data_IF_553231694657
#
_entry.id   IF_553231694657
#
_cell.length_a   1.000
_cell.length_b   1.000
_cell.length_c   1.000
_cell.angle_alpha   90.00
_cell.angle_beta   90.00
_cell.angle_gamma   90.00
#
_symmetry.space_group_name_H-M   'P 1'
#
loop_
_entity.id
_entity.type
_entity.pdbx_description
1 polymer ?
#
# COMPACT_ATOMS: atom_id res chain seq x y z
N UNK A 1 -29.10 -37.53 50.88
CA UNK A 1 -28.88 -37.67 49.88
C UNK A 1 -28.88 -36.06 49.62
N UNK A 2 -27.17 -35.83 49.37
CA UNK A 2 -26.51 -34.30 48.99
C UNK A 2 -26.29 -34.57 47.57
N UNK A 3 -27.36 -33.86 46.53
CA UNK A 3 -26.93 -33.72 45.16
C UNK A 3 -25.82 -32.49 44.88
N UNK A 4 -24.06 -32.91 45.02
CA UNK A 4 -23.12 -32.23 44.78
C UNK A 4 -23.67 -31.33 43.12
N UNK A 5 -23.82 -30.46 42.89
CA UNK A 5 -23.44 -29.53 41.60
C UNK A 5 -22.11 -29.57 41.17
N UNK A 6 -21.37 -30.11 40.31
CA UNK A 6 -20.21 -29.96 40.00
C UNK A 6 -20.44 -28.59 38.45
N UNK A 7 -20.07 -27.28 39.45
CA UNK A 7 -19.77 -26.32 38.67
C UNK A 7 -18.65 -26.69 36.78
N UNK A 8 -19.52 -26.45 35.71
CA UNK A 8 -18.53 -26.53 34.99
C UNK A 8 -17.74 -25.47 34.60
N UNK A 9 -16.56 -25.27 34.42
CA UNK A 9 -15.70 -24.06 34.29
C UNK A 9 -16.13 -23.33 32.79
N UNK A 10 -16.51 -22.05 32.87
CA UNK A 10 -16.80 -21.43 31.81
C UNK A 10 -15.81 -21.03 31.05
N UNK A 11 -15.67 -21.73 29.46
CA UNK A 11 -14.39 -21.37 28.77
C UNK A 11 -14.40 -19.59 28.87
N UNK A 12 -13.77 -19.38 28.79
CA UNK A 12 -12.65 -17.74 28.47
C UNK A 12 -13.39 -17.46 27.13
N UNK A 13 -14.02 -16.43 27.17
CA UNK A 13 -14.16 -15.89 25.76
C UNK A 13 -12.96 -16.08 25.17
N UNK A 14 -12.69 -15.76 23.85
CA UNK A 14 -11.69 -15.14 22.86
C UNK A 14 -11.55 -13.84 22.98
N UNK A 15 -10.24 -13.61 23.72
CA UNK A 15 -10.04 -11.92 23.15
C UNK A 15 -10.27 -11.63 22.13
N UNK A 16 -10.56 -10.35 22.14
CA UNK A 16 -11.06 -9.33 21.10
C UNK A 16 -9.87 -9.49 20.22
N UNK A 17 -10.43 -9.23 19.06
CA UNK A 17 -8.93 -9.35 17.64
C UNK A 17 -9.97 -8.42 16.92
N UNK A 18 -8.66 -8.22 16.01
CA UNK A 18 -9.28 -7.11 14.90
C UNK A 18 -8.70 -8.20 13.74
N UNK A 19 -10.28 -8.43 12.84
CA UNK A 19 -9.90 -9.07 11.53
C UNK A 19 -9.41 -7.77 10.29
N UNK A 20 -8.24 -8.44 10.24
CA UNK A 20 -7.53 -7.13 9.01
C UNK A 20 -7.74 -8.01 7.47
N UNK A 21 -7.99 -6.84 6.65
CA UNK A 21 -7.64 -7.30 5.08
C UNK A 21 -6.95 -6.14 4.56
N UNK A 22 -6.22 -7.07 3.64
CA UNK A 22 -4.91 -5.76 2.75
C UNK A 22 -5.46 -6.13 1.31
N UNK A 23 -5.53 -5.04 0.56
CA UNK A 23 -5.48 -4.83 -0.72
C UNK A 23 -4.53 -4.02 -1.53
N UNK A 24 -4.45 -3.61 -3.12
CA UNK A 24 -3.74 -2.62 -3.08
C UNK A 24 -2.69 -2.77 -4.21
N UNK A 25 -1.37 -2.20 -4.05
CA UNK A 25 0.08 -2.32 -5.23
C UNK A 25 0.91 -3.26 -4.71
N UNK A 26 2.03 -3.11 -5.26
CA UNK A 26 3.65 -4.03 -4.98
C UNK A 26 3.41 -3.43 -3.53
N UNK A 27 3.57 -2.07 -3.35
CA UNK A 27 3.84 -1.55 -1.37
C UNK A 27 3.22 -2.75 -0.90
N UNK A 28 2.05 -2.38 -0.87
CA UNK A 28 1.13 -3.92 -0.22
C UNK A 28 1.41 -4.98 -0.41
N UNK A 29 1.71 -5.44 -1.10
CA UNK A 29 1.82 -6.53 -1.56
C UNK A 29 3.37 -6.82 -1.52
N UNK A 30 3.76 -6.03 -0.64
CA UNK A 30 5.39 -6.73 0.54
C UNK A 30 6.32 -6.30 -0.70
N UNK A 31 6.49 -6.10 -1.97
CA UNK A 31 8.09 -6.04 -2.78
C UNK A 31 8.78 -5.49 -1.80
N UNK A 32 10.05 -5.99 -2.32
CA UNK A 32 11.30 -5.72 -1.59
C UNK A 32 11.32 -6.10 -0.36
N UNK A 33 10.58 -7.10 0.45
CA UNK A 33 10.67 -7.40 1.55
C UNK A 33 11.79 -9.06 1.46
N UNK A 34 11.61 -9.36 0.19
CA UNK A 34 12.03 -11.15 0.15
C UNK A 34 12.13 -11.42 -1.40
N UNK A 35 11.66 -12.68 -1.28
CA UNK A 35 11.68 -13.45 -2.34
C UNK A 35 9.70 -13.36 -3.66
N UNK A 36 9.87 -13.02 -4.49
CA UNK A 36 8.50 -13.18 -5.21
C UNK A 36 8.08 -14.16 -4.59
N UNK A 37 6.99 -14.22 -4.87
CA UNK A 37 5.75 -15.58 -4.60
C UNK A 37 4.30 -15.51 -5.11
N UNK A 38 3.85 -16.33 -5.63
CA UNK A 38 2.35 -16.47 -5.60
C UNK A 38 1.71 -17.12 -4.42
N UNK A 39 0.81 -16.27 -3.98
CA UNK A 39 0.15 -17.00 -3.12
C UNK A 39 -1.36 -17.97 -3.70
N UNK A 40 -1.34 -19.08 -3.20
CA UNK A 40 -2.13 -20.22 -3.71
C UNK A 40 -3.56 -19.37 -4.41
N UNK A 41 -4.05 -19.61 -5.58
CA UNK A 41 -5.42 -19.11 -6.13
C UNK A 41 -5.22 -17.80 -6.27
N UNK A 42 -4.11 -17.22 -6.44
CA UNK A 42 -4.24 -15.59 -6.77
C UNK A 42 -3.28 -15.83 -8.14
N UNK A 43 -3.13 -15.11 -9.30
CA UNK A 43 -1.95 -14.24 -10.04
C UNK A 43 -1.32 -13.62 -9.15
N UNK A 44 -1.77 -12.87 -8.60
CA UNK A 44 -0.70 -11.46 -8.25
C UNK A 44 0.83 -12.32 -7.35
N UNK A 45 1.78 -11.26 -7.39
CA UNK A 45 3.17 -11.27 -7.28
C UNK A 45 2.74 -10.72 -5.64
N UNK A 46 3.56 -11.27 -5.09
CA UNK A 46 4.20 -10.63 -3.36
C UNK A 46 4.83 -11.34 -2.97
N UNK A 47 5.44 -10.54 -2.30
CA UNK A 47 6.92 -10.89 -1.02
C UNK A 47 6.42 -10.81 0.12
N UNK A 48 7.16 -11.80 1.06
CA UNK A 48 6.97 -12.00 2.60
C UNK A 48 8.55 -11.34 3.35
N UNK A 49 8.62 -10.94 4.45
CA UNK A 49 7.36 -9.91 5.46
C UNK A 49 7.37 -8.80 4.73
N UNK A 50 6.03 -8.57 4.16
CA UNK A 50 5.91 -6.90 3.93
C UNK A 50 5.19 -6.66 5.23
N UNK A 51 4.59 -5.22 4.97
CA UNK A 51 4.49 -4.91 6.18
C UNK A 51 2.79 -5.14 6.44
N UNK A 52 2.47 -5.69 5.71
CA UNK A 52 0.74 -6.47 6.21
C UNK A 52 0.97 -7.98 6.89
N UNK A 53 2.47 -8.29 6.65
CA UNK A 53 2.73 -9.34 7.75
C UNK A 53 3.55 -8.97 9.28
N UNK A 54 4.28 -8.33 8.86
CA UNK A 54 4.52 -7.51 10.11
C UNK A 54 3.50 -7.11 11.24
N UNK A 55 2.39 -6.53 10.61
CA UNK A 55 0.92 -5.67 11.35
C UNK A 55 -0.04 -6.86 11.97
N UNK A 56 0.30 -8.36 11.12
CA UNK A 56 -0.34 -9.66 11.44
C UNK A 56 0.34 -10.22 12.43
N UNK A 57 1.25 -9.65 12.73
CA UNK A 57 2.10 -10.78 13.59
C UNK A 57 2.17 -9.47 15.37
N UNK A 58 1.06 -8.33 15.37
CA UNK A 58 0.41 -7.94 16.30
C UNK A 58 -0.46 -9.29 17.21
N UNK A 59 -0.72 -9.60 18.54
CA UNK A 59 -1.57 -10.58 19.20
C UNK A 59 -2.68 -9.88 18.92
N UNK A 60 -3.51 -8.99 18.35
CA UNK A 60 -4.45 -8.43 18.76
C UNK A 60 -5.15 -8.31 16.97
N UNK A 61 -4.75 -8.65 15.97
CA UNK A 61 -4.72 -8.76 14.53
C UNK A 61 -4.62 -10.45 14.30
N UNK A 62 -5.54 -10.16 13.57
CA UNK A 62 -5.99 -11.52 12.47
C UNK A 62 -5.85 -11.31 11.12
N UNK A 63 -4.70 -11.40 10.29
CA UNK A 63 -4.63 -11.17 8.84
C UNK A 63 -5.89 -12.04 8.03
N UNK A 64 -7.03 -11.68 7.81
CA UNK A 64 -8.11 -12.74 6.79
C UNK A 64 -7.31 -12.52 5.46
N UNK A 65 -7.28 -11.37 4.73
CA UNK A 65 -6.80 -11.48 3.85
C UNK A 65 -5.75 -10.61 3.12
N UNK A 66 -4.52 -10.60 2.35
CA UNK A 66 -3.53 -9.85 1.61
C UNK A 66 -4.04 -10.70 0.14
N UNK A 67 -4.67 -9.46 -0.58
CA UNK A 67 -4.95 -9.68 -1.91
C UNK A 67 -4.07 -8.34 -2.92
N UNK A 68 -3.12 -7.63 -2.19
CA UNK A 68 -2.59 -6.96 -3.27
C UNK A 68 -1.79 -7.52 -3.96
N UNK A 69 -1.55 -6.94 -4.96
CA UNK A 69 -0.77 -7.48 -6.44
C UNK A 69 0.31 -6.48 -6.87
N UNK A 70 1.71 -6.74 -7.36
CA UNK A 70 2.48 -5.90 -8.01
C UNK A 70 2.48 -5.76 -9.26
N UNK A 71 2.64 -4.36 -9.40
CA UNK A 71 1.78 -3.85 -10.56
C UNK A 71 0.54 -3.51 -10.66
N UNK A 72 -0.38 -3.55 -9.83
CA UNK A 72 -2.07 -2.78 -9.63
C UNK A 72 -2.01 -1.85 -10.21
N UNK A 73 -3.13 -1.45 -11.09
CA UNK A 73 -3.53 -0.45 -10.95
C UNK A 73 -5.23 -0.52 -10.27
N UNK A 74 -5.71 0.62 -10.74
CA UNK A 74 -7.03 1.33 -9.84
C UNK A 74 -8.17 0.10 -10.38
N UNK A 75 -8.46 0.25 -12.20
CA UNK A 75 -9.25 -0.70 -12.53
C UNK A 75 -8.87 -0.92 -14.17
N UNK A 76 -9.50 -1.69 -14.40
CA UNK A 76 -9.31 -2.05 -16.19
C UNK A 76 -9.52 -0.81 -17.00
N UNK A 77 -10.08 0.51 -16.29
CA UNK A 77 -10.82 1.46 -17.11
C UNK A 77 -9.38 2.33 -16.85
N UNK A 78 -8.39 1.91 -16.32
CA UNK A 78 -7.09 3.11 -15.91
C UNK A 78 -6.35 3.04 -17.07
N UNK A 79 -6.16 4.04 -17.75
CA UNK A 79 -5.31 4.12 -19.63
C UNK A 79 -3.48 3.44 -19.42
N UNK A 80 -3.28 2.89 -17.96
CA UNK A 80 -2.16 2.37 -17.91
C UNK A 80 -2.29 0.44 -17.72
N UNK A 81 -3.55 0.08 -17.40
CA UNK A 81 -4.53 -1.31 -17.28
C UNK A 81 -3.10 -2.13 -18.48
N UNK A 82 -2.98 -2.92 -18.19
CA UNK A 82 -2.18 -3.67 -19.20
C UNK A 82 -2.85 -5.16 -19.27
N UNK A 83 -3.59 -5.33 -20.43
CA UNK A 83 -4.60 -6.27 -20.56
C UNK A 83 -3.30 -7.61 -21.45
N UNK A 84 -2.77 -7.74 -21.79
CA UNK A 84 -1.30 -8.55 -21.85
C UNK A 84 -0.96 -9.63 -20.74
N UNK A 85 -0.70 -8.36 -19.58
CA UNK A 85 -0.17 -9.05 -17.89
C UNK A 85 -1.54 -8.88 -17.15
N UNK A 86 -2.07 -9.43 -17.36
CA UNK A 86 -3.30 -9.72 -16.16
C UNK A 86 -2.75 -9.43 -14.90
N UNK A 87 -2.83 -8.75 -14.32
CA UNK A 87 -2.77 -7.90 -13.33
C UNK A 87 -3.98 -7.84 -12.43
N UNK A 88 -4.01 -8.51 -11.42
CA UNK A 88 -5.69 -8.02 -10.65
C UNK A 88 -5.44 -6.94 -10.23
N UNK A 89 -6.54 -5.70 -10.90
CA UNK A 89 -6.86 -4.27 -9.99
C UNK A 89 -7.48 -4.28 -9.00
N UNK A 90 -6.82 -3.51 -8.43
CA UNK A 90 -7.68 -2.95 -6.84
C UNK A 90 -9.28 -3.38 -6.87
N UNK A 91 -10.14 -2.75 -7.85
CA UNK A 91 -11.37 -3.20 -8.01
C UNK A 91 -11.50 -4.83 -7.82
N UNK A 92 -10.75 -5.11 -8.96
CA UNK A 92 -10.95 -6.56 -8.85
C UNK A 92 -10.64 -7.45 -7.40
N UNK A 93 -9.75 -7.18 -6.96
CA UNK A 93 -9.05 -7.47 -6.00
C UNK A 93 -10.28 -7.56 -4.71
N UNK A 94 -10.73 -6.29 -4.61
CA UNK A 94 -11.99 -6.04 -3.90
C UNK A 94 -13.26 -6.90 -3.97
N UNK A 95 -13.39 -6.95 -5.49
CA UNK A 95 -14.45 -7.99 -5.94
C UNK A 95 -14.07 -9.24 -5.16
N UNK A 96 -13.28 -10.31 -5.41
CA UNK A 96 -12.63 -11.09 -4.98
C UNK A 96 -12.88 -11.18 -3.92
N UNK A 97 -12.16 -9.83 -2.74
CA UNK A 97 -12.59 -10.36 -1.10
C UNK A 97 -14.10 -10.27 -0.93
N UNK A 98 -14.77 -9.66 -1.60
CA UNK A 98 -16.66 -9.47 -1.00
C UNK A 98 -16.97 -11.25 -1.77
N UNK A 99 -16.62 -11.51 -2.93
CA UNK A 99 -17.45 -12.76 -3.25
C UNK A 99 -17.08 -13.75 -2.10
N UNK A 100 -15.70 -13.81 -2.37
CA UNK A 100 -15.25 -14.75 -1.50
C UNK A 100 -15.53 -14.65 0.26
N UNK A 101 -16.34 -13.69 0.65
CA UNK A 101 -16.71 -13.19 2.25
C UNK A 101 -15.06 -13.68 2.72
N UNK A 102 -14.04 -12.40 2.28
CA UNK A 102 -13.03 -12.24 3.05
C UNK A 102 -13.02 -11.00 3.86
N UNK A 103 -13.64 -10.41 3.01
CA UNK A 103 -14.17 -9.06 3.36
C UNK A 103 -15.61 -8.76 3.75
N UNK A 104 -15.85 -8.95 5.00
CA UNK A 104 -17.32 -8.49 5.44
C UNK A 104 -17.76 -7.35 6.25
N UNK A 105 -18.80 -7.24 6.64
CA UNK A 105 -19.35 -6.10 7.73
C UNK A 105 -18.79 -6.22 8.89
N UNK A 106 -17.95 -7.56 9.32
CA UNK A 106 -17.23 -7.37 10.76
C UNK A 106 -16.08 -7.35 10.37
N UNK A 107 -15.60 -6.79 9.47
CA UNK A 107 -14.34 -5.95 9.08
C UNK A 107 -13.38 -5.02 9.73
N UNK A 108 -12.60 -4.98 11.05
CA UNK A 108 -12.36 -3.77 11.58
C UNK A 108 -11.21 -2.79 10.74
N UNK A 109 -10.53 -3.34 10.27
CA UNK A 109 -9.29 -3.22 9.14
C UNK A 109 -8.72 -3.38 8.23
N UNK A 110 -9.08 -2.21 7.37
CA UNK A 110 -7.98 -2.77 5.85
C UNK A 110 -7.49 -1.61 5.74
N UNK A 111 -6.14 -2.13 5.31
CA UNK A 111 -5.00 -1.20 4.22
C UNK A 111 -4.99 -1.48 3.38
N UNK A 112 -4.43 -0.08 2.00
CA UNK A 112 -3.45 -0.12 1.13
C UNK A 112 -3.13 0.69 0.59
N UNK A 113 -2.09 0.61 -0.32
CA UNK A 113 -1.80 1.64 -1.23
C UNK A 113 -2.11 1.73 -2.82
N UNK A 114 -2.25 2.38 -3.25
CA UNK A 114 -2.85 2.42 -4.63
C UNK A 114 -2.41 3.76 -5.41
N UNK A 115 -2.65 3.73 -6.49
CA UNK A 115 -2.51 4.89 -7.15
C UNK A 115 -1.25 5.19 -7.90
N UNK A 116 0.09 4.98 -7.76
CA UNK A 116 1.16 4.68 -8.22
C UNK A 116 1.34 4.27 -9.65
N UNK A 117 0.99 3.56 -10.30
CA UNK A 117 0.49 2.90 -11.42
C UNK A 117 -0.11 3.25 -11.86
N UNK A 118 -1.37 4.27 -11.52
CA UNK A 118 -1.84 4.60 -12.33
C UNK A 118 -1.78 5.87 -13.01
N UNK A 119 -0.92 6.59 -12.29
CA UNK A 119 0.24 7.83 -12.85
C UNK A 119 1.77 7.37 -13.62
N UNK A 120 1.44 6.12 -13.32
CA UNK A 120 2.68 5.39 -14.60
C UNK A 120 4.20 5.92 -13.75
N UNK A 121 4.00 5.39 -12.16
CA UNK A 121 6.11 5.58 -11.53
C UNK A 121 6.93 5.28 -12.42
N UNK A 122 6.84 4.04 -12.80
CA UNK A 122 7.99 3.35 -14.11
C UNK A 122 8.28 3.89 -14.98
N UNK A 123 7.28 4.43 -15.55
CA UNK A 123 7.60 5.39 -17.19
C UNK A 123 8.50 6.59 -16.52
N UNK A 124 8.14 7.26 -15.78
CA UNK A 124 8.61 8.09 -14.83
C UNK A 124 10.19 8.01 -14.20
N UNK A 125 9.87 7.24 -13.99
CA UNK A 125 11.39 6.80 -13.49
C UNK A 125 12.29 6.09 -14.65
N UNK A 126 11.63 5.26 -15.83
CA UNK A 126 12.35 4.95 -17.35
C UNK A 126 12.58 6.05 -17.68
N UNK A 127 11.74 7.05 -17.98
CA UNK A 127 12.11 8.28 -18.53
C UNK A 127 13.29 9.20 -17.94
N UNK A 128 13.24 9.60 -16.52
CA UNK A 128 14.53 10.44 -16.13
C UNK A 128 15.89 9.52 -15.65
N UNK A 129 15.66 8.14 -15.83
CA UNK A 129 17.06 7.52 -15.63
C UNK A 129 17.28 7.67 -16.67
N UNK A 130 17.01 7.11 -18.02
CA UNK A 130 17.60 6.82 -19.38
C UNK A 130 17.50 7.74 -20.39
N UNK A 131 17.10 8.65 -20.33
CA UNK A 131 16.48 9.43 -21.30
C UNK A 131 16.89 11.07 -21.05
N UNK A 132 16.53 11.96 -21.58
CA UNK A 132 16.85 13.51 -21.87
C UNK A 132 15.87 14.14 -20.87
N UNK A 133 16.21 15.23 -19.88
CA UNK A 133 15.80 16.04 -19.03
C UNK A 133 14.32 16.69 -19.79
N UNK A 134 13.93 16.68 -20.63
CA UNK A 134 12.64 16.96 -21.56
C UNK A 134 11.98 15.87 -21.59
N UNK A 135 12.12 14.80 -22.05
CA UNK A 135 11.98 13.35 -22.06
C UNK A 135 11.05 13.31 -20.40
N UNK A 136 11.76 13.11 -19.35
CA UNK A 136 11.43 13.13 -18.01
C UNK A 136 10.59 13.87 -18.02
N UNK A 137 10.68 15.50 -18.08
CA UNK A 137 9.84 16.55 -17.70
C UNK A 137 8.72 15.88 -18.22
N UNK A 138 8.64 15.75 -19.46
CA UNK A 138 7.18 15.29 -20.30
C UNK A 138 6.73 14.07 -19.60
N UNK A 139 7.41 12.92 -19.64
CA UNK A 139 6.58 12.07 -18.15
C UNK A 139 5.77 12.38 -17.07
N UNK A 140 6.60 13.06 -16.57
CA UNK A 140 6.49 14.00 -15.13
C UNK A 140 5.01 14.73 -15.09
N UNK A 141 5.06 15.39 -16.33
CA UNK A 141 3.26 16.48 -16.30
C UNK A 141 2.13 15.38 -17.17
N UNK A 142 2.97 14.20 -17.63
CA UNK A 142 1.46 13.20 -17.91
C UNK A 142 1.17 12.48 -16.49
N UNK A 143 2.56 12.12 -15.84
CA UNK A 143 1.77 11.79 -14.61
C UNK A 143 1.18 12.84 -13.78
N UNK A 144 1.45 13.91 -13.35
CA UNK A 144 0.98 15.00 -12.69
C UNK A 144 -0.44 15.44 -13.49
N UNK A 145 -0.61 15.11 -14.64
CA UNK A 145 -1.75 15.39 -15.02
C UNK A 145 -3.30 14.46 -15.41
N UNK A 146 -2.92 13.29 -14.89
CA UNK A 146 -3.14 12.24 -14.75
C UNK A 146 -3.91 12.07 -12.86
N UNK A 147 -3.33 12.84 -12.46
CA UNK A 147 -3.76 12.76 -11.08
C UNK A 147 -5.54 13.32 -10.47
N UNK A 148 -5.81 14.09 -11.70
CA UNK A 148 -7.63 14.81 -10.81
C UNK A 148 -8.31 13.01 -11.11
N UNK A 149 -7.68 12.46 -12.26
CA UNK A 149 -8.46 10.73 -12.59
C UNK A 149 -8.44 10.00 -11.57
N UNK A 150 -7.16 9.85 -11.04
CA UNK A 150 -6.68 8.72 -9.91
C UNK A 150 -7.41 9.55 -8.68
N UNK A 151 -7.40 10.80 -8.57
CA UNK A 151 -7.96 11.00 -7.28
C UNK A 151 -9.80 10.56 -7.21
N UNK A 152 -10.37 10.79 -7.84
CA UNK A 152 -11.66 9.85 -8.44
C UNK A 152 -11.81 8.95 -8.20
N UNK A 153 -10.85 8.28 -9.12
CA UNK A 153 -10.98 6.37 -8.93
C UNK A 153 -10.72 6.41 -7.31
N UNK A 154 -9.93 6.98 -6.41
CA UNK A 154 -9.75 6.72 -5.48
C UNK A 154 -10.41 6.86 -4.51
N UNK A 155 -11.15 7.79 -4.19
CA UNK A 155 -12.40 8.35 -3.76
C UNK A 155 -13.79 7.30 -3.73
N UNK A 156 -13.79 6.79 -5.25
CA UNK A 156 -14.44 5.31 -5.62
C UNK A 156 -14.41 4.11 -5.06
N UNK A 157 -12.69 3.80 -5.01
CA UNK A 157 -12.68 2.76 -4.33
C UNK A 157 -12.67 2.94 -2.76
N UNK A 158 -12.03 3.89 -2.09
CA UNK A 158 -12.37 3.73 -0.91
C UNK A 158 -14.09 3.71 -0.24
N UNK A 159 -15.43 4.67 -0.99
CA UNK A 159 -16.27 4.36 -0.61
C UNK A 159 -17.13 2.74 -1.43
N UNK A 160 -16.43 1.79 -2.33
CA UNK A 160 -16.64 0.60 -2.32
C UNK A 160 -16.26 0.08 -1.01
N UNK A 161 -14.65 0.05 -0.57
CA UNK A 161 -14.34 -0.57 0.50
C UNK A 161 -15.32 -0.30 1.94
N UNK A 162 -16.43 1.13 1.72
CA UNK A 162 -16.58 1.49 2.95
C UNK A 162 -17.95 0.48 3.18
N UNK A 163 -18.35 0.47 1.80
CA UNK A 163 -20.06 -0.23 1.71
C UNK A 163 -19.72 -1.91 1.94
N UNK A 164 -18.80 -2.21 1.53
CA UNK A 164 -18.66 -4.10 1.98
C UNK A 164 -17.64 -4.43 3.27
N UNK A 165 -17.40 -3.39 4.02
CA UNK A 165 -16.82 -3.15 4.98
C UNK A 165 -17.22 -1.96 6.27
N UNK A 166 -18.36 -1.75 6.50
CA UNK A 166 -18.86 -0.32 6.96
C UNK A 166 -18.50 -0.20 8.63
N UNK A 167 -17.88 -1.22 9.33
CA UNK A 167 -17.47 -1.21 10.53
C UNK A 167 -15.51 -0.66 10.25
N UNK A 168 -15.17 -0.94 9.13
CA UNK A 168 -13.71 -0.80 9.03
C UNK A 168 -13.35 0.06 9.13
N UNK A 169 -11.89 0.78 9.72
CA UNK A 169 -10.81 1.88 9.58
C UNK A 169 -10.12 1.69 8.36
N UNK A 170 -10.24 2.52 7.15
CA UNK A 170 -9.38 2.19 6.26
C UNK A 170 -8.56 3.07 5.66
N UNK A 171 -7.19 2.58 6.65
CA UNK A 171 -6.13 2.79 6.82
C UNK A 171 -5.28 3.27 4.68
N UNK A 172 -5.20 4.35 4.36
CA UNK A 172 -4.21 4.49 2.84
C UNK A 172 -3.27 5.52 2.55
N UNK A 173 -2.59 4.25 3.04
CA UNK A 173 -1.07 4.74 2.73
C UNK A 173 -0.16 5.18 2.06
N UNK A 174 0.65 6.55 1.74
CA UNK A 174 0.93 7.27 0.88
C UNK A 174 2.61 6.52 0.76
N UNK A 175 3.23 7.17 -0.16
CA UNK A 175 4.66 6.97 -1.03
C UNK A 175 5.54 7.73 -0.35
N UNK A 176 6.60 7.27 -0.14
CA UNK A 176 7.91 7.88 0.34
C UNK A 176 8.73 8.88 -0.69
N UNK A 177 9.34 9.31 -0.66
CA UNK A 177 10.43 10.09 -1.35
C UNK A 177 10.88 9.60 -1.93
N UNK A 178 11.34 9.38 -3.08
CA UNK A 178 12.43 8.15 -3.61
C UNK A 178 14.06 8.34 -3.20
N UNK A 179 14.13 10.03 -3.65
CA UNK A 179 15.46 10.22 -3.51
C UNK A 179 16.38 11.09 -2.68
N UNK A 180 17.34 11.18 -2.21
CA UNK A 180 17.89 12.31 -1.54
C UNK A 180 18.87 12.99 -2.76
N UNK A 181 18.50 14.21 -2.89
CA UNK A 181 19.44 15.12 -3.93
C UNK A 181 20.41 15.55 -3.41
N UNK A 182 20.88 15.12 -2.57
CA UNK A 182 21.90 15.61 -2.08
C UNK A 182 23.33 14.75 -1.76
N UNK A 183 22.61 13.46 -1.69
CA UNK A 183 23.22 11.78 -1.92
C UNK A 183 24.26 12.15 -3.14
N UNK A 184 25.88 11.60 -2.45
CA UNK A 184 26.83 11.51 -3.16
C UNK A 184 26.45 9.93 -4.35
N UNK A 185 25.51 9.14 -3.78
CA UNK A 185 25.15 8.20 -4.46
C UNK A 185 24.26 9.10 -5.78
N UNK A 186 24.60 9.04 -7.00
CA UNK A 186 23.63 9.78 -7.94
C UNK A 186 23.10 8.40 -9.15
N UNK A 187 22.08 8.28 -8.85
CA UNK A 187 21.77 7.58 -10.28
C UNK A 187 21.13 8.30 -11.01
N UNK A 188 20.80 9.14 -11.33
CA UNK A 188 20.35 10.67 -11.93
C UNK A 188 20.68 12.36 -11.37
N UNK A 189 20.80 13.36 -12.20
CA UNK A 189 21.22 14.51 -11.87
C UNK A 189 19.97 14.75 -10.63
N UNK A 190 20.23 15.73 -10.06
CA UNK A 190 19.46 15.57 -8.36
C UNK A 190 18.05 16.69 -8.81
N UNK A 191 18.60 17.89 -9.84
CA UNK A 191 17.06 18.32 -10.70
C UNK A 191 16.31 17.08 -11.06
N UNK A 192 16.38 16.06 -11.20
CA UNK A 192 15.77 15.05 -11.82
C UNK A 192 14.96 14.35 -10.88
N UNK A 193 15.74 13.97 -10.07
CA UNK A 193 15.14 13.61 -8.18
C UNK A 193 14.90 14.19 -7.53
N UNK A 194 14.56 15.58 -7.26
CA UNK A 194 13.73 17.08 -6.95
C UNK A 194 12.59 17.13 -7.40
N UNK A 195 12.65 16.73 -8.90
CA UNK A 195 10.86 16.86 -9.64
C UNK A 195 10.39 15.59 -9.36
N UNK A 196 10.94 13.84 -9.50
CA UNK A 196 10.23 13.05 -8.63
C UNK A 196 9.99 13.17 -7.26
N UNK A 197 10.56 13.53 -6.39
CA UNK A 197 9.86 13.55 -5.11
C UNK A 197 8.98 14.89 -5.24
N UNK A 198 8.82 15.70 -5.73
CA UNK A 198 7.57 17.03 -5.94
C UNK A 198 6.48 16.06 -6.90
N UNK A 199 6.81 15.13 -7.57
CA UNK A 199 5.82 13.88 -8.24
C UNK A 199 5.00 13.18 -6.92
N UNK A 200 6.03 13.00 -6.51
CA UNK A 200 5.31 11.70 -5.01
C UNK A 200 4.39 12.26 -4.04
N UNK A 201 5.33 13.67 -4.03
CA UNK A 201 4.35 14.58 -3.01
C UNK A 201 2.77 15.29 -3.14
N UNK A 202 2.96 15.26 -4.85
CA UNK A 202 1.35 15.70 -5.31
C UNK A 202 0.59 14.57 -5.74
N UNK A 203 0.72 13.32 -5.50
CA UNK A 203 0.19 11.86 -5.42
C UNK A 203 -0.19 11.62 -4.04
N UNK A 204 0.50 12.15 -3.14
CA UNK A 204 0.39 11.84 -1.79
C UNK A 204 -1.04 12.30 -1.07
N UNK A 205 -0.92 14.30 -1.70
CA UNK A 205 -1.28 14.86 -1.33
C UNK A 205 -2.84 14.56 -2.12
N UNK A 206 -2.69 14.04 -3.62
CA UNK A 206 -4.08 13.35 -3.92
C UNK A 206 -4.52 12.36 -3.09
N UNK A 207 -3.88 11.41 -2.74
CA UNK A 207 -4.65 9.95 -2.04
C UNK A 207 -5.19 10.77 -1.07
N UNK A 208 -4.31 11.79 0.36
CA UNK A 208 -4.59 12.29 1.35
C UNK A 208 -6.27 13.05 0.82
N UNK A 209 -6.52 13.82 -0.42
CA UNK A 209 -7.53 14.54 -0.69
C UNK A 209 -8.79 13.27 -1.26
N UNK A 210 -8.72 12.49 -1.72
CA UNK A 210 -9.44 11.09 -2.07
C UNK A 210 -9.70 10.66 -0.36
N UNK A 211 -9.19 10.64 0.48
CA UNK A 211 -9.47 9.98 1.75
C UNK A 211 -10.81 11.03 2.46
N UNK A 212 -10.06 12.19 2.56
CA UNK A 212 -10.91 13.29 2.63
C UNK A 212 -12.41 13.08 2.35
N UNK A 213 -12.41 13.34 0.80
CA UNK A 213 -13.52 13.64 0.07
C UNK A 213 -14.31 12.13 0.03
N UNK A 214 -13.94 10.75 0.72
CA UNK A 214 -14.32 9.91 0.66
C UNK A 214 -15.35 9.71 1.91
N UNK A 215 -14.65 10.25 3.39
CA UNK A 215 -15.36 10.47 4.09
C UNK A 215 -16.69 11.45 4.44
N UNK A 216 -16.33 12.78 4.01
CA UNK A 216 -17.46 13.67 3.58
C UNK A 216 -18.40 13.25 2.92
N UNK A 217 -18.45 12.74 2.12
CA UNK A 217 -19.33 12.16 0.77
C UNK A 217 -20.03 10.95 1.25
N UNK A 218 -19.41 9.85 2.04
CA UNK A 218 -19.98 8.47 2.06
C UNK A 218 -19.21 8.15 3.40
N UNK A 219 -18.96 9.01 4.38
CA UNK A 219 -18.40 8.37 5.69
C UNK A 219 -17.90 7.61 5.85
N UNK A 220 -17.07 6.99 4.94
CA UNK A 220 -15.87 5.76 4.64
C UNK A 220 -14.86 5.64 5.39
N UNK A 221 -14.47 6.22 6.89
CA UNK A 221 -14.25 6.25 7.67
C UNK A 221 -12.19 5.91 7.30
N UNK A 222 -12.28 6.74 6.46
CA UNK A 222 -10.70 6.69 5.80
C UNK A 222 -9.86 7.48 6.47
N UNK A 223 -8.50 6.99 6.83
CA UNK A 223 -7.42 7.60 7.14
C UNK A 223 -5.95 7.18 6.65
N UNK A 224 -6.01 8.34 6.41
CA UNK A 224 -4.39 8.66 5.06
C UNK A 224 -2.87 8.66 6.09
N UNK A 225 -2.31 7.91 5.70
CA UNK A 225 -1.10 7.44 6.97
C UNK A 225 -0.11 8.01 5.96
N UNK A 226 0.75 9.39 6.16
CA UNK A 226 1.93 9.76 5.87
C UNK A 226 3.27 9.14 6.37
N UNK A 227 3.46 8.33 5.44
CA UNK A 227 5.04 7.35 5.61
C UNK A 227 6.08 8.51 5.45
N UNK A 228 5.86 9.66 4.50
CA UNK A 228 7.24 10.12 4.09
C UNK A 228 7.79 11.27 4.89
N UNK A 229 8.06 11.41 6.40
CA UNK A 229 8.32 11.79 6.88
C UNK A 229 9.26 10.78 7.83
N UNK A 230 8.91 9.66 7.62
CA UNK A 230 9.71 8.32 8.26
C UNK A 230 10.72 8.14 7.38
N UNK A 231 10.24 7.89 6.15
CA UNK A 231 11.50 7.62 5.10
C UNK A 231 13.10 9.01 4.87
N UNK A 232 12.38 9.86 5.43
CA UNK A 232 13.52 10.58 5.39
C UNK A 232 14.76 10.97 6.16
N UNK A 233 15.82 10.49 5.11
CA UNK A 233 17.26 10.10 5.41
C UNK A 233 17.74 8.77 4.22
N UNK A 234 16.53 7.71 4.75
CA UNK A 234 16.48 6.66 4.19
C UNK A 234 16.16 6.69 2.91
N UNK A 235 15.94 7.25 1.99
CA UNK A 235 15.58 7.38 0.74
C UNK A 235 16.45 6.14 -0.48
N UNK A 236 16.14 5.74 -1.75
CA UNK A 236 17.10 4.36 -1.97
C UNK A 236 18.40 4.99 -2.52
N UNK A 237 19.07 5.90 -2.68
CA UNK A 237 20.28 6.69 -2.59
C UNK A 237 20.73 7.14 -1.19
N UNK A 238 20.18 6.76 -0.31
CA UNK A 238 20.82 7.01 0.80
C UNK A 238 21.95 6.46 1.34
N UNK A 239 22.96 6.86 2.10
CA UNK A 239 24.72 6.52 2.13
C UNK A 239 24.15 5.99 3.47
N UNK A 240 23.31 6.00 4.48
CA UNK A 240 22.88 5.95 5.95
C UNK A 240 21.27 4.74 5.73
N UNK A 241 21.51 3.44 5.85
CA UNK A 241 20.88 2.57 5.71
C UNK A 241 19.71 2.90 4.73
N UNK A 242 19.71 2.71 3.54
CA UNK A 242 18.19 2.72 3.00
C UNK A 242 17.15 2.12 3.36
N UNK A 243 16.35 2.58 3.06
CA UNK A 243 15.02 1.52 3.15
C UNK A 243 14.21 1.22 2.08
N UNK A 244 14.78 1.80 0.65
CA UNK A 244 13.98 1.47 -0.11
C UNK A 244 15.47 0.60 -0.99
N UNK A 245 14.89 -0.47 -1.88
CA UNK A 245 15.97 -1.48 -2.60
C UNK A 245 16.39 -0.43 -4.27
N UNK A 246 17.68 -0.36 -4.17
CA UNK A 246 17.94 0.24 -5.24
C UNK A 246 19.36 -0.78 -5.68
N UNK A 247 19.07 -1.30 -6.47
CA UNK A 247 19.65 -2.27 -7.45
C UNK A 247 20.68 -1.57 -8.72
N UNK A 248 21.79 -1.86 -8.57
CA UNK A 248 22.24 -0.81 -9.67
C UNK A 248 23.45 -1.36 -10.33
N UNK A 249 23.24 -2.78 -10.88
CA UNK A 249 24.24 -3.67 -11.15
C UNK A 249 23.54 -3.21 -13.03
N UNK A 250 24.99 -2.61 -13.81
CA UNK A 250 24.11 -2.46 -15.29
C UNK A 250 24.33 -4.15 -16.22
N UNK A 251 24.85 -4.70 -15.76
CA UNK A 251 24.75 -6.22 -16.32
C UNK A 251 23.06 -7.09 -16.28
N UNK A 252 22.81 -6.82 -14.78
CA UNK A 252 21.58 -7.17 -14.83
C UNK A 252 20.54 -6.40 -15.72
N UNK A 253 18.92 -6.57 -15.79
CA UNK A 253 17.82 -6.41 -15.80
C UNK A 253 17.21 -5.36 -14.44
N UNK A 254 16.75 -4.29 -14.44
CA UNK A 254 16.25 -3.37 -13.46
C UNK A 254 15.28 -4.61 -12.54
N UNK A 255 15.77 -4.94 -10.90
CA UNK A 255 15.33 -5.57 -10.49
C UNK A 255 13.74 -4.85 -10.45
N UNK A 256 12.64 -5.95 -10.24
CA UNK A 256 11.56 -5.32 -9.96
C UNK A 256 11.44 -5.15 -8.34
N UNK A 257 12.22 -5.21 -7.74
CA UNK A 257 12.29 -4.60 -6.23
C UNK A 257 12.67 -3.02 -6.01
N UNK A 258 13.05 -2.50 -7.30
CA UNK A 258 13.86 -1.24 -7.10
C UNK A 258 13.05 -0.35 -6.99
N UNK A 259 13.24 0.34 -5.87
CA UNK A 259 12.20 2.15 -5.06
C UNK A 259 10.96 1.54 -5.07
N UNK A 260 11.21 -0.46 -4.29
CA UNK A 260 10.41 -0.61 -3.42
C UNK A 260 10.88 -0.44 -1.91
N UNK A 261 10.15 -0.52 -0.67
CA UNK A 261 10.37 -1.01 0.88
C UNK A 261 11.51 -2.07 0.35
N UNK A 262 12.53 -2.02 1.58
CA UNK A 262 13.40 -3.05 1.95
C UNK A 262 12.52 -4.02 3.28
N UNK A 263 13.07 -4.77 3.93
CA UNK A 263 12.75 -5.33 4.96
C UNK A 263 12.50 -4.45 5.99
N UNK A 264 13.28 -3.28 6.37
CA UNK A 264 13.16 -2.56 7.36
C UNK A 264 12.26 -0.92 6.76
N UNK A 265 12.13 -1.35 5.31
CA UNK A 265 11.02 -0.21 5.14
C UNK A 265 9.55 -0.51 5.20
N UNK A 266 9.04 -1.73 5.26
CA UNK A 266 8.24 -2.99 5.50
C UNK A 266 7.80 -2.18 7.02
N UNK A 267 9.03 -2.54 8.21
CA UNK A 267 8.83 -2.38 8.85
C UNK A 267 8.35 -0.99 9.61
N UNK A 268 9.02 0.19 8.84
CA UNK A 268 8.63 1.05 9.24
C UNK A 268 7.38 1.68 8.84
N UNK A 269 6.80 0.99 7.06
CA UNK A 269 5.19 0.89 7.18
C UNK A 269 4.64 0.43 7.94
N UNK A 270 4.65 -0.98 8.15
CA UNK A 270 3.85 -1.16 9.81
C UNK A 270 3.70 -0.75 10.95
N UNK A 271 4.84 0.30 11.38
CA UNK A 271 4.56 1.04 12.49
C UNK A 271 4.43 2.65 12.29
N UNK A 272 3.86 3.04 10.87
CA UNK A 272 3.24 4.21 10.56
C UNK A 272 1.39 3.75 10.78
N UNK A 273 1.69 2.94 10.19
CA UNK A 273 -0.32 2.32 9.75
C UNK A 273 -0.59 1.91 11.71
N UNK A 274 0.15 1.41 12.32
CA UNK A 274 -0.06 1.08 13.95
C UNK A 274 -0.24 2.62 14.86
N UNK A 275 0.57 3.22 14.27
CA UNK A 275 0.56 4.58 15.08
C UNK A 275 -0.47 5.35 14.56
N UNK A 276 -1.31 5.06 13.09
CA UNK A 276 -2.25 6.51 12.61
C UNK A 276 -3.69 5.38 13.02
N UNK A 277 -3.68 4.39 13.44
CA UNK A 277 -5.07 3.76 13.82
C UNK A 277 -4.51 2.73 15.37
N UNK A 278 -5.88 2.70 16.05
CA UNK A 278 -5.75 2.72 17.75
C UNK A 278 -6.06 1.06 17.44
N UNK A 279 -5.09 -0.23 17.47
CA UNK A 279 -5.47 -1.72 17.38
C UNK A 279 -6.40 -2.16 18.38
N UNK A 280 -6.27 -1.54 19.83
CA UNK A 280 -6.98 -1.69 20.88
C UNK A 280 -8.43 -1.47 20.83
N UNK A 281 -8.64 0.16 20.21
CA UNK A 281 -10.01 0.43 20.08
C UNK A 281 -10.97 -0.24 18.97
N UNK A 282 -10.27 -0.75 17.76
CA UNK A 282 -10.54 -1.43 16.84
C UNK A 282 -11.02 -2.99 17.42
N UNK A 283 -10.34 -3.16 18.30
CA UNK A 283 -11.01 -5.19 18.79
C UNK A 283 -11.70 -4.77 19.57
N UNK A 284 -12.06 -3.22 19.94
CA UNK A 284 -13.75 -3.53 21.21
C UNK A 284 -14.64 -2.76 20.47
N UNK A 285 -14.79 -3.04 18.91
CA UNK A 285 -15.67 -2.76 18.31
C UNK A 285 -16.78 -3.84 18.68
N UNK A 286 -18.29 -3.93 18.52
CA UNK A 286 -18.73 -4.72 18.93
C UNK A 286 -19.29 -5.48 18.04
#
# INVERSE_FOLDING_TARGET
MALGFTAIPAEAAPAPRVDYVALGDSYTAGTGAGALYRPPNTPCWQSHPGYVDVVDADSLVTLVANRACHGAVLSVNSPLYDNVIITPTVEQQLSDLTTSKLLTPQTELVSLTAGANDVGVSRVLGACILSTMEVCQGAIDLAVGALPAVGAALTQTYAAIHRAAPRAKIAVLGYPKLFDPSSPIQVMAPERQIKINEASTLLNATIATAAATANLLYRANTQYVDVSQRFAGHEANSINAPWLVLVLDPTLPPADANFHPNLEGHVQYAAALESAVSLPELARLP
#
